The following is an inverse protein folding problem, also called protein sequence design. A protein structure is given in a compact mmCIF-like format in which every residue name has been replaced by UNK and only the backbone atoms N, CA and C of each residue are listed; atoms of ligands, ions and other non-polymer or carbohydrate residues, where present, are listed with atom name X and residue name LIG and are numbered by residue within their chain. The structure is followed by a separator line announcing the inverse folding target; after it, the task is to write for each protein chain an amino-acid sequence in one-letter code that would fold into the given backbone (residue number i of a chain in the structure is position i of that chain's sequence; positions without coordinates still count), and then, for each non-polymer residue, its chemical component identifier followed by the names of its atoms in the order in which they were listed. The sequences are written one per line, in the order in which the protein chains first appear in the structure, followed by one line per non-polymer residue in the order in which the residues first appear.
data_IF_679288540171
#
_entry.id   IF_679288540171
#
_cell.length_a   1.000
_cell.length_b   1.000
_cell.length_c   1.000
_cell.angle_alpha   90.00
_cell.angle_beta   90.00
_cell.angle_gamma   90.00
#
_symmetry.space_group_name_H-M   'P 1'
#
loop_
_entity.id
_entity.type
_entity.pdbx_description
1 polymer ?
#
# COMPACT_ATOMS: atom_id res chain seq x y z
N UNK A 1 -45.59 63.22 9.96
CA UNK A 1 -44.64 62.15 11.13
C UNK A 1 -44.08 61.39 9.59
N UNK A 2 -42.99 61.53 9.89
CA UNK A 2 -41.96 60.90 9.16
C UNK A 2 -41.24 59.40 9.91
N UNK A 3 -41.88 58.03 9.56
CA UNK A 3 -41.34 56.49 10.54
C UNK A 3 -39.93 56.43 9.80
N UNK A 4 -38.99 56.25 10.48
CA UNK A 4 -37.52 56.07 9.64
C UNK A 4 -37.63 54.77 10.19
N UNK A 5 -37.36 53.72 9.28
CA UNK A 5 -37.24 52.68 9.54
C UNK A 5 -35.84 51.99 9.08
N UNK A 6 -35.88 51.55 10.60
CA UNK A 6 -34.13 51.07 10.75
C UNK A 6 -33.73 49.67 10.19
N UNK A 7 -33.27 49.07 9.32
CA UNK A 7 -32.61 48.13 8.49
C UNK A 7 -31.69 47.59 9.23
N UNK A 8 -31.75 46.57 10.49
CA UNK A 8 -30.40 45.99 10.58
C UNK A 8 -30.00 44.85 10.06
N UNK A 9 -29.14 45.57 9.46
CA UNK A 9 -28.34 44.11 8.47
C UNK A 9 -27.32 43.06 9.72
N UNK A 10 -28.02 41.60 9.96
CA UNK A 10 -27.34 40.56 10.97
C UNK A 10 -26.35 40.09 10.09
N UNK A 11 -25.14 40.96 9.53
CA UNK A 11 -23.63 39.72 9.09
C UNK A 11 -23.45 38.60 9.88
N UNK A 12 -24.03 37.39 9.25
CA UNK A 12 -23.48 36.31 9.40
C UNK A 12 -22.28 36.03 8.83
N UNK A 13 -21.61 35.89 10.10
CA UNK A 13 -20.05 35.81 9.84
C UNK A 13 -20.30 33.74 10.16
N UNK A 14 -20.09 33.31 8.85
CA UNK A 14 -19.99 31.95 8.47
C UNK A 14 -18.20 31.56 9.00
N UNK A 15 -18.04 31.17 9.58
CA UNK A 15 -17.25 30.74 10.21
C UNK A 15 -17.22 29.50 9.91
N UNK A 16 -15.68 29.04 8.55
CA UNK A 16 -15.81 28.04 8.37
C UNK A 16 -15.16 27.42 9.21
N UNK A 17 -15.57 26.09 9.95
CA UNK A 17 -14.85 24.66 10.73
C UNK A 17 -14.17 24.18 9.40
N UNK A 18 -12.65 24.56 9.36
CA UNK A 18 -11.99 23.62 8.92
C UNK A 18 -11.37 22.77 9.26
N UNK A 19 -12.69 21.13 9.92
CA UNK A 19 -11.75 20.31 10.58
C UNK A 19 -11.71 19.22 9.43
N UNK A 20 -10.73 19.31 8.94
CA UNK A 20 -10.14 18.60 7.88
C UNK A 20 -8.51 18.37 9.01
N UNK A 21 -8.30 17.54 9.99
CA UNK A 21 -7.02 17.05 10.63
C UNK A 21 -7.11 15.65 9.87
N UNK A 22 -7.08 15.82 8.66
CA UNK A 22 -5.50 14.99 8.07
C UNK A 22 -4.74 14.94 8.60
N UNK A 23 -4.45 13.83 9.29
CA UNK A 23 -2.99 13.60 10.45
C UNK A 23 -1.83 12.96 9.04
N UNK A 24 -1.66 13.72 8.11
CA UNK A 24 -0.35 13.23 7.48
C UNK A 24 0.47 13.55 8.18
N UNK A 25 1.00 12.83 9.23
CA UNK A 25 2.33 12.95 9.65
C UNK A 25 3.47 13.10 8.65
N UNK A 26 3.68 13.65 8.48
CA UNK A 26 5.33 14.42 7.38
C UNK A 26 6.48 13.72 8.21
N UNK A 27 7.17 13.10 7.36
CA UNK A 27 8.33 12.73 7.83
C UNK A 27 9.34 13.74 8.39
N UNK A 28 9.65 14.40 9.48
CA UNK A 28 10.34 14.92 9.96
C UNK A 28 11.67 15.06 9.48
N UNK A 29 12.07 16.18 8.75
CA UNK A 29 13.61 16.30 8.28
C UNK A 29 14.53 15.83 8.71
N UNK A 30 14.33 15.24 9.79
CA UNK A 30 15.97 14.47 10.36
C UNK A 30 16.18 12.90 10.07
N UNK A 31 15.13 12.21 9.29
CA UNK A 31 15.44 11.03 9.76
C UNK A 31 15.70 10.33 8.11
N UNK A 32 17.29 10.44 8.42
CA UNK A 32 17.95 10.00 7.62
C UNK A 32 17.22 8.59 6.75
N UNK A 33 16.23 8.71 5.86
CA UNK A 33 16.43 7.01 4.79
C UNK A 33 17.45 6.71 4.28
N UNK A 34 18.06 5.90 5.28
CA UNK A 34 19.48 5.38 4.79
C UNK A 34 18.99 4.03 4.25
N UNK A 35 19.49 3.08 3.26
CA UNK A 35 19.87 1.74 3.15
C UNK A 35 20.31 0.59 4.04
N UNK A 36 19.89 -0.48 4.03
CA UNK A 36 21.25 -1.30 4.58
C UNK A 36 22.48 -1.47 3.94
N UNK A 37 23.56 -1.04 4.15
CA UNK A 37 24.36 -0.86 3.43
C UNK A 37 25.07 -2.14 2.96
N UNK A 38 25.00 -3.47 3.67
CA UNK A 38 25.19 -4.69 3.46
C UNK A 38 23.82 -5.49 3.98
N UNK A 39 22.39 -5.80 2.90
CA UNK A 39 21.87 -6.44 3.46
C UNK A 39 22.25 -7.88 3.26
N UNK A 40 22.17 -9.07 4.45
CA UNK A 40 22.30 -9.63 4.54
C UNK A 40 21.41 -10.83 4.37
N UNK A 41 20.08 -10.82 4.18
CA UNK A 41 18.89 -11.71 3.73
C UNK A 41 18.63 -11.22 2.81
N UNK A 42 16.97 -11.66 2.61
CA UNK A 42 16.61 -11.54 1.02
C UNK A 42 15.35 -10.35 1.84
N UNK A 43 14.81 -10.19 3.21
CA UNK A 43 14.08 -9.48 3.55
C UNK A 43 14.47 -8.07 3.96
N UNK A 44 15.82 -8.43 4.06
CA UNK A 44 16.81 -7.05 4.27
C UNK A 44 16.74 -6.23 2.99
N UNK A 45 17.14 -7.19 2.06
CA UNK A 45 17.36 -6.42 0.60
C UNK A 45 15.76 -6.28 -0.32
N UNK A 46 14.48 -7.04 0.25
CA UNK A 46 13.29 -6.14 0.25
C UNK A 46 12.76 -5.29 0.77
N UNK A 47 13.24 -4.39 1.84
CA UNK A 47 13.43 -3.69 2.22
C UNK A 47 14.03 -2.17 1.70
N UNK A 48 15.58 -2.42 1.25
CA UNK A 48 16.52 -1.98 0.40
C UNK A 48 15.44 -1.71 -0.85
N UNK A 49 14.64 -2.42 -1.30
CA UNK A 49 14.07 -2.70 -2.63
C UNK A 49 13.25 -1.12 -2.44
N UNK A 50 12.21 -1.40 -1.82
CA UNK A 50 11.03 -0.45 -1.18
C UNK A 50 11.74 0.72 -0.72
N UNK A 51 12.68 1.05 -0.40
CA UNK A 51 13.18 2.43 0.17
C UNK A 51 13.44 3.18 -1.47
N UNK A 52 14.50 2.25 -2.39
CA UNK A 52 14.79 2.92 -3.35
C UNK A 52 13.61 3.02 -4.42
N UNK A 53 12.29 3.37 -4.43
CA UNK A 53 11.43 3.31 -5.03
C UNK A 53 10.25 4.29 -4.41
N UNK A 54 10.71 4.90 -3.48
CA UNK A 54 10.21 6.04 -2.93
C UNK A 54 10.39 7.02 -3.90
N UNK A 55 8.69 7.45 -4.23
CA UNK A 55 8.64 8.71 -5.06
C UNK A 55 7.51 9.43 -4.97
N UNK A 56 6.94 10.93 -4.41
CA UNK A 56 6.07 11.13 -3.81
C UNK A 56 5.57 12.04 -5.47
N UNK A 57 5.62 11.70 -6.58
CA UNK A 57 5.31 12.19 -7.82
C UNK A 57 4.78 11.35 -8.15
N UNK A 58 4.47 9.92 -7.76
CA UNK A 58 3.71 8.70 -8.44
C UNK A 58 2.28 9.33 -8.17
N UNK A 59 1.39 9.41 -9.22
CA UNK A 59 -0.02 9.74 -8.92
C UNK A 59 -0.77 8.26 -8.69
N UNK A 60 -1.65 8.39 -7.66
CA UNK A 60 -2.39 7.17 -7.38
C UNK A 60 -3.55 7.14 -8.76
N UNK A 61 -3.17 5.96 -9.63
CA UNK A 61 -4.23 5.60 -10.43
C UNK A 61 -4.40 3.98 -10.59
N UNK A 62 -6.04 4.01 -10.14
CA UNK A 62 -6.56 2.73 -10.17
C UNK A 62 -6.75 1.99 -11.41
N UNK A 63 -6.83 2.94 -12.63
CA UNK A 63 -7.37 2.82 -13.70
C UNK A 63 -6.74 1.28 -14.22
N UNK A 64 -7.65 1.12 -15.49
CA UNK A 64 -7.36 -0.52 -16.11
C UNK A 64 -6.24 0.07 -16.90
N UNK A 65 -5.33 -0.82 -17.01
CA UNK A 65 -3.82 -0.40 -18.18
C UNK A 65 -4.05 -2.13 -18.41
N UNK A 66 -3.57 -2.29 -19.84
CA UNK A 66 -3.09 -3.43 -21.07
C UNK A 66 -1.41 -3.10 -20.66
N UNK A 67 -0.91 -3.96 -19.65
CA UNK A 67 0.69 -3.80 -19.81
C UNK A 67 1.25 -5.16 -20.59
N UNK A 68 2.68 -5.14 -20.71
CA UNK A 68 3.26 -6.69 -21.40
C UNK A 68 2.95 -7.64 -20.12
N UNK A 69 3.25 -8.67 -20.87
CA UNK A 69 3.24 -9.86 -19.91
C UNK A 69 4.63 -10.89 -20.64
N UNK A 70 5.75 -11.22 -19.66
CA UNK A 70 5.98 -11.32 -18.30
C UNK A 70 6.36 -9.54 -17.84
N UNK A 71 6.55 -9.46 -17.21
CA UNK A 71 7.32 -7.85 -16.64
C UNK A 71 6.98 -6.75 -16.92
N UNK A 72 5.24 -6.79 -16.70
CA UNK A 72 4.84 -5.47 -17.46
C UNK A 72 4.88 -4.81 -16.12
N UNK A 73 4.77 -3.50 -16.18
CA UNK A 73 4.54 -2.32 -15.81
C UNK A 73 3.61 -1.58 -16.02
N UNK A 74 2.90 -0.63 -15.23
CA UNK A 74 2.14 0.42 -15.29
C UNK A 74 2.65 2.17 -15.53
N UNK A 75 2.28 3.04 -16.26
CA UNK A 75 3.45 4.24 -16.60
C UNK A 75 3.73 4.64 -15.28
N UNK A 76 5.38 4.83 -15.53
CA UNK A 76 6.35 4.56 -14.50
C UNK A 76 6.17 5.69 -12.90
N UNK A 77 5.37 6.75 -13.33
CA UNK A 77 4.61 7.93 -12.97
C UNK A 77 3.36 7.62 -12.61
N UNK A 78 2.82 6.45 -11.85
CA UNK A 78 1.30 6.35 -11.84
C UNK A 78 1.62 4.67 -10.97
N UNK A 79 0.49 4.69 -10.10
CA UNK A 79 0.47 2.83 -9.59
C UNK A 79 -0.43 3.14 -8.23
N UNK A 80 -0.67 2.26 -7.90
CA UNK A 80 -1.24 1.94 -6.36
C UNK A 80 -0.82 0.92 -5.66
N UNK A 81 -1.38 0.84 -4.30
CA UNK A 81 -0.63 0.26 -3.29
C UNK A 81 0.19 -0.83 -3.79
N UNK A 82 -0.29 -1.85 -4.47
CA UNK A 82 0.37 -2.98 -4.89
C UNK A 82 1.44 -2.99 -6.14
N UNK A 83 0.81 -1.56 -6.66
CA UNK A 83 2.60 -1.22 -7.92
C UNK A 83 3.77 -1.28 -7.05
N UNK A 84 3.58 -1.05 -5.64
CA UNK A 84 4.75 -0.79 -4.66
C UNK A 84 5.54 -1.72 -4.11
N UNK A 85 4.74 -3.04 -3.82
CA UNK A 85 5.07 -4.29 -3.29
C UNK A 85 5.53 -4.79 -4.86
N UNK A 86 4.43 -4.44 -6.16
CA UNK A 86 5.16 -5.36 -7.40
C UNK A 86 6.79 -4.91 -7.92
N UNK A 87 6.42 -3.63 -7.75
CA UNK A 87 7.95 -2.53 -8.35
C UNK A 87 9.09 -3.14 -7.29
N UNK A 88 9.24 -3.29 -5.89
CA UNK A 88 10.04 -3.73 -4.76
C UNK A 88 10.47 -5.52 -5.22
N UNK A 89 9.70 -6.19 -5.35
CA UNK A 89 9.69 -7.55 -6.41
C UNK A 89 10.57 -8.04 -7.13
N UNK A 90 10.46 -6.74 -8.06
CA UNK A 90 10.83 -6.73 -9.44
C UNK A 90 12.61 -6.05 -9.37
N UNK A 91 13.13 -5.47 -8.56
CA UNK A 91 14.23 -4.81 -8.08
C UNK A 91 14.85 -5.95 -7.67
N UNK A 92 14.35 -7.25 -7.09
CA UNK A 92 14.79 -8.37 -6.99
C UNK A 92 15.02 -9.47 -7.59
N UNK A 93 14.62 -8.91 -8.99
CA UNK A 93 14.30 -10.17 -10.16
C UNK A 93 13.30 -11.09 -9.87
N UNK A 94 12.28 -10.62 -8.53
CA UNK A 94 11.06 -12.01 -9.25
C UNK A 94 9.78 -10.85 -9.54
N UNK A 95 9.45 -11.32 -10.42
CA UNK A 95 7.60 -11.03 -11.21
C UNK A 95 6.65 -11.46 -10.43
N UNK A 96 5.96 -10.27 -9.95
CA UNK A 96 4.96 -11.21 -8.91
C UNK A 96 3.86 -10.66 -10.08
N UNK A 97 3.86 -10.56 -11.17
CA UNK A 97 2.75 -10.34 -12.18
C UNK A 97 2.68 -11.96 -12.90
N UNK A 98 3.66 -12.79 -13.39
CA UNK A 98 3.95 -13.75 -13.38
C UNK A 98 3.43 -14.64 -12.49
N UNK A 99 4.29 -14.90 -11.26
CA UNK A 99 4.15 -15.46 -10.52
C UNK A 99 2.56 -15.72 -10.11
N UNK A 100 1.70 -14.54 -9.60
CA UNK A 100 0.32 -14.80 -9.15
C UNK A 100 -0.49 -14.80 -10.43
N UNK A 101 -0.26 -14.69 -11.85
CA UNK A 101 -0.82 -14.86 -12.89
C UNK A 101 -1.07 -16.87 -12.84
N UNK A 102 0.18 -17.22 -13.17
CA UNK A 102 0.15 -18.82 -13.39
C UNK A 102 -0.13 -19.81 -11.97
N UNK A 103 0.20 -19.30 -10.82
CA UNK A 103 -0.94 -19.66 -9.76
C UNK A 103 -2.27 -19.64 -9.33
N UNK A 104 -2.21 -18.35 -10.16
CA UNK A 104 -4.55 -18.31 -10.26
C UNK A 104 -4.98 -18.89 -11.48
N UNK A 105 -4.06 -19.03 -12.71
CA UNK A 105 -4.37 -19.68 -13.73
C UNK A 105 -4.66 -21.27 -13.18
N UNK A 106 -3.85 -21.80 -12.47
CA UNK A 106 -3.67 -23.32 -11.74
C UNK A 106 -4.63 -23.56 -10.64
N UNK A 107 -5.18 -22.52 -9.78
CA UNK A 107 -5.81 -22.46 -8.91
C UNK A 107 -7.05 -21.26 -8.65
N UNK A 108 -7.72 -21.05 -9.65
CA UNK A 108 -8.03 -19.92 -9.93
C UNK A 108 -9.95 -19.75 -9.36
N UNK A 109 -10.03 -20.95 -8.62
CA UNK A 109 -11.13 -21.25 -7.45
C UNK A 109 -10.80 -20.82 -6.31
N UNK A 110 -9.98 -20.59 -6.23
CA UNK A 110 -9.25 -20.34 -4.82
C UNK A 110 -9.23 -18.70 -4.53
N UNK A 111 -9.25 -18.12 -5.83
CA UNK A 111 -9.25 -16.41 -5.81
C UNK A 111 -10.22 -16.00 -5.68
N UNK A 112 -10.27 -14.84 -5.32
CA UNK A 112 -11.79 -14.23 -4.88
C UNK A 112 -12.43 -13.82 -6.52
N UNK A 113 -11.64 -13.38 -7.60
CA UNK A 113 -11.69 -12.98 -8.19
C UNK A 113 -13.81 -13.31 -8.66
N UNK A 114 -14.28 -14.86 -9.15
CA UNK A 114 -15.64 -15.04 -9.61
C UNK A 114 -16.24 -14.14 -8.66
N UNK A 115 -15.54 -15.13 -6.92
CA UNK A 115 -16.87 -14.10 -5.83
C UNK A 115 -17.05 -12.78 -5.03
N UNK A 116 -15.86 -11.65 -5.88
CA UNK A 116 -15.90 -10.31 -5.88
C UNK A 116 -15.92 -9.67 -7.26
N UNK A 117 -15.89 -9.94 -8.24
CA UNK A 117 -16.12 -8.94 -9.10
C UNK A 117 -16.73 -10.08 -10.34
N UNK A 118 -17.50 -11.52 -10.28
CA UNK A 118 -18.05 -12.17 -11.30
C UNK A 118 -17.42 -12.57 -12.41
N UNK A 119 -15.53 -12.42 -12.02
CA UNK A 119 -14.62 -12.56 -13.45
C UNK A 119 -14.76 -14.13 -13.39
N UNK A 120 -14.38 -14.51 -14.58
CA UNK A 120 -15.11 -16.32 -14.61
C UNK A 120 -13.74 -17.15 -15.26
N UNK A 121 -11.92 -15.58 -15.50
CA UNK A 121 -11.03 -16.23 -16.42
C UNK A 121 -10.00 -15.15 -15.25
N UNK A 122 -8.90 -15.22 -15.53
CA UNK A 122 -7.49 -14.68 -14.77
C UNK A 122 -7.30 -13.50 -16.01
N UNK A 123 -6.55 -12.21 -15.44
CA UNK A 123 -6.60 -11.04 -16.37
C UNK A 123 -4.90 -11.03 -15.97
N UNK A 124 -3.95 -10.91 -16.54
CA UNK A 124 -2.71 -10.48 -16.67
C UNK A 124 -2.43 -9.83 -16.01
N UNK A 125 -3.15 -8.38 -16.73
CA UNK A 125 -3.26 -6.86 -16.69
C UNK A 125 -3.43 -6.66 -15.60
N UNK A 126 -4.18 -6.59 -14.37
CA UNK A 126 -4.83 -6.57 -13.39
C UNK A 126 -4.81 -7.43 -12.07
N UNK A 127 -4.56 -8.77 -12.10
CA UNK A 127 -4.70 -9.83 -11.28
C UNK A 127 -4.19 -9.51 -9.97
N UNK A 128 -2.45 -9.81 -10.24
CA UNK A 128 -1.75 -9.16 -9.51
C UNK A 128 -1.73 -7.90 -8.89
N UNK A 129 -2.53 -6.71 -9.26
CA UNK A 129 -2.48 -5.51 -8.66
C UNK A 129 -3.83 -5.20 -7.77
N UNK A 130 -4.48 -6.80 -7.42
CA UNK A 130 -5.92 -6.77 -6.59
C UNK A 130 -5.37 -7.21 -5.43
N UNK A 131 -5.26 -6.08 -4.20
CA UNK A 131 -4.42 -6.95 -2.92
C UNK A 131 -5.01 -8.19 -2.47
N UNK A 132 -6.98 -8.46 -2.96
CA UNK A 132 -7.24 -9.55 -2.43
C UNK A 132 -6.95 -10.97 -3.02
N UNK A 133 -6.20 -10.72 -4.22
CA UNK A 133 -5.02 -11.70 -4.65
C UNK A 133 -4.27 -12.11 -4.21
N UNK A 134 -3.47 -10.69 -3.76
CA UNK A 134 -2.04 -10.56 -3.43
C UNK A 134 -2.13 -11.51 -2.03
N UNK A 135 -3.27 -11.06 -1.14
CA UNK A 135 -3.43 -12.18 0.21
C UNK A 135 -3.79 -13.75 -0.27
N UNK A 136 -4.39 -14.17 -1.33
CA UNK A 136 -4.03 -15.55 -1.64
C UNK A 136 -3.04 -16.14 -1.62
N UNK A 137 -2.27 -15.28 -2.65
CA UNK A 137 -0.91 -15.29 -3.10
C UNK A 137 0.05 -16.13 -2.30
N UNK A 138 0.08 -15.20 -1.43
CA UNK A 138 0.97 -14.58 -0.16
C UNK A 138 0.93 -16.04 0.60
N UNK A 139 -0.79 -15.92 1.23
CA UNK A 139 -1.00 -16.64 2.07
C UNK A 139 -0.37 -18.71 1.40
N UNK A 140 -0.42 -19.01 0.15
CA UNK A 140 -0.27 -20.46 -0.46
C UNK A 140 1.27 -20.56 -0.80
N UNK A 141 1.97 -18.92 -1.05
CA UNK A 141 3.22 -19.32 -1.60
C UNK A 141 4.28 -19.14 -0.84
N UNK A 142 3.78 -17.89 0.17
CA UNK A 142 4.86 -17.54 1.37
C UNK A 142 4.35 -18.11 2.99
N UNK A 143 4.61 -17.27 3.51
CA UNK A 143 4.09 -17.48 5.31
C UNK A 143 3.14 -16.63 5.88
N UNK A 144 2.25 -17.43 6.52
CA UNK A 144 0.89 -16.28 6.78
C UNK A 144 1.69 -16.41 8.29
N UNK A 145 1.72 -15.06 8.74
CA UNK A 145 1.88 -14.98 10.09
C UNK A 145 0.82 -13.96 11.34
N UNK A 146 1.09 -14.14 12.54
CA UNK A 146 0.02 -13.74 13.05
C UNK A 146 -0.08 -12.66 12.88
N UNK A 147 -1.41 -11.61 13.35
CA UNK A 147 -1.80 -10.43 13.20
C UNK A 147 -2.09 -10.02 14.66
N UNK A 148 -1.03 -8.44 15.59
CA UNK A 148 -0.65 -8.75 16.83
C UNK A 148 -1.17 -6.94 16.68
N UNK A 149 -1.09 -6.36 18.07
CA UNK A 149 -1.34 -4.92 18.41
C UNK A 149 0.34 -4.49 18.10
N UNK A 150 0.97 -5.41 18.64
CA UNK A 150 2.48 -5.18 19.20
C UNK A 150 3.04 -4.65 17.77
N UNK A 151 3.70 -3.27 17.46
CA UNK A 151 4.61 -3.41 15.85
C UNK A 151 6.08 -4.01 16.16
N UNK A 152 6.60 -4.72 17.41
CA UNK A 152 7.52 -4.97 17.03
C UNK A 152 7.71 -6.65 16.72
N UNK A 153 6.17 -7.34 16.59
CA UNK A 153 6.35 -8.56 16.09
C UNK A 153 6.59 -8.42 14.19
N UNK A 154 5.97 -7.41 13.72
CA UNK A 154 5.89 -7.17 12.28
C UNK A 154 7.59 -6.95 11.68
N UNK A 155 7.96 -7.49 10.78
CA UNK A 155 9.59 -7.69 10.90
C UNK A 155 9.93 -6.80 9.53
N UNK A 156 11.45 -6.40 9.37
CA UNK A 156 11.90 -5.73 7.74
C UNK A 156 11.81 -7.06 6.81
N UNK A 157 10.71 -6.36 5.64
CA UNK A 157 10.28 -7.20 4.61
C UNK A 157 9.16 -7.72 4.73
N UNK A 158 8.34 -8.04 6.38
CA UNK A 158 7.01 -8.27 6.14
C UNK A 158 6.00 -7.63 4.97
N UNK A 159 5.24 -8.65 4.66
CA UNK A 159 3.83 -7.63 3.95
C UNK A 159 2.66 -7.71 4.83
N UNK A 160 2.28 -6.31 4.58
CA UNK A 160 0.95 -5.90 5.94
C UNK A 160 -0.10 -5.42 4.96
N UNK A 161 -1.47 -6.14 5.04
CA UNK A 161 -2.68 -5.83 4.71
C UNK A 161 -3.51 -5.23 5.24
N UNK A 162 -4.07 -4.16 4.94
CA UNK A 162 -5.30 -3.22 5.64
C UNK A 162 -6.43 -3.50 4.95
N UNK A 163 -7.41 -2.61 5.52
CA UNK A 163 -8.64 -2.03 5.42
C UNK A 163 -8.83 -0.64 5.81
N UNK A 164 -8.93 0.17 4.83
CA UNK A 164 -9.22 1.39 4.57
C UNK A 164 -10.59 1.97 4.88
N UNK A 165 -10.96 2.90 5.31
CA UNK A 165 -12.09 3.58 5.12
C UNK A 165 -13.67 2.74 5.57
N UNK A 166 -13.38 2.64 6.63
CA UNK A 166 -14.43 1.70 7.34
C UNK A 166 -14.45 0.41 7.08
N UNK A 167 -13.35 -0.56 6.72
CA UNK A 167 -13.36 -1.96 6.30
C UNK A 167 -13.95 -1.84 4.79
N UNK A 168 -14.00 -0.95 3.72
CA UNK A 168 -14.23 -0.98 2.45
C UNK A 168 -13.03 -1.06 1.76
N UNK A 169 -12.00 -0.70 1.70
CA UNK A 169 -10.87 -0.43 0.39
C UNK A 169 -9.53 -1.22 0.98
N UNK A 170 -9.59 -2.24 0.23
CA UNK A 170 -7.67 -2.84 0.58
C UNK A 170 -6.71 -2.55 0.28
N UNK A 171 -6.06 -2.62 0.98
CA UNK A 171 -4.89 -1.48 0.72
C UNK A 171 -3.12 -2.79 1.43
N UNK A 172 -2.04 -2.52 0.61
CA UNK A 172 -1.07 -3.54 0.95
C UNK A 172 0.39 -2.30 1.36
N UNK A 173 1.37 -2.71 1.76
CA UNK A 173 2.65 -1.94 2.39
C UNK A 173 3.96 -3.21 2.48
N UNK A 174 4.72 -2.34 2.35
CA UNK A 174 6.05 -3.92 3.14
C UNK A 174 6.38 -2.97 4.51
N UNK A 175 6.79 -3.54 5.23
CA UNK A 175 7.52 -3.19 6.31
C UNK A 175 8.96 -3.09 6.30
N UNK A 176 9.92 -1.58 6.51
CA UNK A 176 10.75 -1.32 6.26
C UNK A 176 11.72 -1.88 7.56
N UNK A 177 13.58 -1.52 7.40
CA UNK A 177 13.95 -1.79 8.41
C UNK A 177 13.99 -0.17 9.02
N UNK A 178 13.89 0.60 8.49
CA UNK A 178 13.63 2.25 9.24
C UNK A 178 12.35 2.22 10.48
N UNK A 179 12.88 2.57 11.42
CA UNK A 179 11.77 2.82 12.54
C UNK A 179 11.76 4.41 12.94
N UNK A 180 10.09 4.64 13.10
CA UNK A 180 9.73 5.93 13.38
C UNK A 180 10.43 6.55 14.94
N UNK A 181 9.93 7.58 15.07
CA UNK A 181 10.65 8.51 16.53
C UNK A 181 9.99 7.43 18.03
N UNK A 182 8.73 6.78 17.54
CA UNK A 182 7.80 5.80 18.28
C UNK A 182 8.26 4.54 18.24
N UNK A 183 9.25 4.66 17.45
CA UNK A 183 10.26 2.74 17.98
C UNK A 183 9.31 2.03 16.88
N UNK A 184 8.47 2.43 15.93
CA UNK A 184 7.37 1.33 15.05
C UNK A 184 8.49 1.51 14.19
N UNK A 185 7.97 -0.08 13.34
CA UNK A 185 8.66 -0.34 12.01
C UNK A 185 7.73 0.80 10.83
N UNK A 186 8.43 1.20 10.11
CA UNK A 186 7.81 2.36 9.25
C UNK A 186 7.56 1.15 7.68
N UNK A 187 6.33 1.97 6.71
CA UNK A 187 6.16 0.94 5.84
C UNK A 187 6.13 1.72 4.57
N UNK A 188 6.44 1.49 3.32
CA UNK A 188 6.72 1.78 2.58
C UNK A 188 5.16 1.18 1.64
N UNK A 189 4.54 2.42 1.02
CA UNK A 189 3.35 2.11 0.70
C UNK A 189 2.74 3.42 -0.34
N UNK A 190 1.66 2.92 -0.71
CA UNK A 190 0.76 4.37 -1.62
C UNK A 190 -0.37 4.21 -1.19
N UNK A 191 -0.98 5.29 -0.73
CA UNK A 191 -2.62 5.82 -0.24
C UNK A 191 -3.24 7.28 -0.85
N UNK A 192 -2.06 7.35 -1.94
CA UNK A 192 -2.48 8.65 -2.86
C UNK A 192 -1.56 9.70 -2.22
N UNK A 193 -0.48 9.85 -1.97
CA UNK A 193 0.79 10.90 -1.47
C UNK A 193 1.91 10.43 -2.06
N UNK A 194 1.94 9.50 -3.65
CA UNK A 194 2.70 8.93 -3.76
C UNK A 194 3.01 7.37 -3.26
N UNK A 195 4.57 7.13 -3.73
CA UNK A 195 5.48 5.67 -3.02
C UNK A 195 5.84 6.47 -1.99
N UNK A 196 5.49 6.33 -0.56
CA UNK A 196 6.49 7.09 0.38
C UNK A 196 6.39 6.32 1.71
N UNK A 197 7.17 6.74 2.59
CA UNK A 197 7.80 6.03 4.07
C UNK A 197 6.84 6.58 4.87
N UNK A 198 5.78 6.25 5.57
CA UNK A 198 5.29 6.42 6.63
C UNK A 198 5.02 5.66 7.74
N UNK A 199 4.73 6.14 9.37
CA UNK A 199 4.73 5.59 10.42
C UNK A 199 2.80 5.11 10.53
N UNK A 200 2.32 4.38 9.86
CA UNK A 200 0.93 3.81 9.53
C UNK A 200 0.73 2.34 9.79
N UNK A 201 1.74 1.45 10.34
CA UNK A 201 1.32 0.49 10.62
C UNK A 201 -0.18 -0.09 11.84
N UNK A 202 0.07 0.83 12.08
CA UNK A 202 -1.66 0.90 13.37
C UNK A 202 -2.33 1.58 13.21
N UNK A 203 -2.20 2.19 11.89
CA UNK A 203 -3.40 3.38 11.75
C UNK A 203 -4.69 2.95 11.37
N UNK A 204 -4.72 1.71 10.57
CA UNK A 204 -6.30 1.01 10.23
C UNK A 204 -5.99 -0.58 10.78
N UNK A 205 -7.15 -1.02 10.47
CA UNK A 205 -7.39 -2.67 10.79
C UNK A 205 -6.47 -3.09 9.77
N UNK A 206 -5.57 -4.15 10.51
CA UNK A 206 -4.81 -4.88 9.49
C UNK A 206 -5.86 -6.43 9.57
N UNK A 207 -5.47 -6.91 8.26
CA UNK A 207 -6.51 -7.96 8.02
C UNK A 207 -5.53 -9.24 6.88
N UNK A 208 -4.47 -9.25 6.75
CA UNK A 208 -2.98 -9.93 6.67
C UNK A 208 -1.86 -9.26 6.90
N UNK A 209 -0.76 -10.16 7.30
CA UNK A 209 0.24 -10.37 7.61
C UNK A 209 1.42 -11.46 7.36
N UNK A 210 1.86 -11.00 6.23
CA UNK A 210 2.89 -11.98 5.01
C UNK A 210 4.31 -11.67 5.33
N UNK A 211 5.11 -13.28 4.40
CA UNK A 211 6.27 -13.33 4.16
C UNK A 211 6.37 -14.16 3.14
N UNK A 212 7.03 -13.57 2.14
CA UNK A 212 7.30 -14.37 0.70
C UNK A 212 8.56 -14.19 -0.17
N UNK A 213 9.09 -15.11 0.09
CA UNK A 213 10.49 -15.38 -0.90
C UNK A 213 10.21 -16.37 -1.68
N UNK A 214 10.31 -15.78 -3.51
CA UNK A 214 11.00 -16.99 -4.35
C UNK A 214 11.90 -18.18 -3.81
N UNK A 215 11.32 -19.11 -3.70
CA UNK A 215 12.79 -20.29 -3.55
C UNK A 215 13.08 -20.67 -4.61
N UNK A 216 12.55 -20.64 -5.85
CA UNK A 216 13.24 -21.22 -7.17
C UNK A 216 14.99 -20.71 -7.28
#
# INVERSE_FOLDING_TARGET
MKIFIFLFVFLLNCDKINNSNTLTQQIDSNTEINEIENPTDFYEKLSNAAISIIDSEVVYTPSYVSIKYPNGDVPAKTGVCSDVVIRAYRKLGIDLQKEVHEDMKANFSLYPNLKKWGLKTTDKNIDHRRVPNLEVFFARKGETLPITQNPSDYKTGDLVTWLLAGDAIPHIGIVTHIKSENGNPMIVHNVGSGQVLEDCLLNWKIVGHFKFMNKD
#
